data_IF_538185839194
#
_entry.id   IF_538185839194
#
_cell.length_a   1.000
_cell.length_b   1.000
_cell.length_c   1.000
_cell.angle_alpha   90.00
_cell.angle_beta   90.00
_cell.angle_gamma   90.00
#
_symmetry.space_group_name_H-M   'P 1'
#
loop_
_entity.id
_entity.type
_entity.pdbx_description
1 polymer ?
#
# COMPACT_ATOMS: atom_id res chain seq x y z
N UNK A 1 0.41 -18.42 26.40
CA UNK A 1 1.37 -17.56 25.55
C UNK A 1 0.97 -16.63 25.62
N UNK A 2 1.58 -15.64 26.26
CA UNK A 2 1.06 -14.22 26.64
C UNK A 2 1.58 -13.82 25.50
N UNK A 3 0.71 -13.38 24.70
CA UNK A 3 0.95 -11.76 23.49
C UNK A 3 1.22 -10.79 24.39
N UNK A 4 2.21 -10.29 24.90
CA UNK A 4 2.99 -9.91 25.53
C UNK A 4 2.93 -7.99 24.65
N UNK A 5 2.30 -7.23 24.74
CA UNK A 5 2.22 -6.04 23.80
C UNK A 5 3.38 -5.51 24.07
N UNK A 6 4.34 -5.51 22.52
CA UNK A 6 5.82 -4.80 22.80
C UNK A 6 5.44 -3.56 22.01
N UNK A 7 5.29 -2.10 23.08
CA UNK A 7 5.16 -0.93 22.51
C UNK A 7 5.93 -0.89 21.25
N UNK A 8 7.45 -1.24 21.04
CA UNK A 8 8.11 -1.08 20.01
C UNK A 8 7.54 -1.54 18.65
N UNK A 9 7.10 -2.98 18.98
CA UNK A 9 6.79 -3.85 17.41
C UNK A 9 5.67 -3.07 16.75
N UNK A 10 4.74 -2.66 18.06
CA UNK A 10 3.10 -1.42 17.31
C UNK A 10 3.60 -0.14 16.34
N UNK A 11 4.79 0.27 16.99
CA UNK A 11 4.93 0.98 16.73
C UNK A 11 6.13 1.22 15.77
N UNK A 12 7.06 0.26 14.93
CA UNK A 12 7.30 0.29 14.21
C UNK A 12 6.89 0.10 13.00
N UNK A 13 5.28 -1.18 13.50
CA UNK A 13 4.34 -1.34 12.48
C UNK A 13 3.55 -0.59 11.73
N UNK A 14 3.31 0.20 12.70
CA UNK A 14 2.40 1.33 12.29
C UNK A 14 2.87 2.14 11.26
N UNK A 15 3.97 2.64 11.52
CA UNK A 15 5.45 3.02 10.76
C UNK A 15 5.41 2.68 9.61
N UNK A 16 5.49 1.23 9.73
CA UNK A 16 6.07 0.46 8.18
C UNK A 16 5.01 0.45 7.37
N UNK A 17 3.47 0.51 7.93
CA UNK A 17 2.54 0.57 7.48
C UNK A 17 2.08 1.89 6.47
N UNK A 18 2.67 2.60 7.14
CA UNK A 18 2.06 4.11 6.99
C UNK A 18 3.38 4.28 5.52
N UNK A 19 4.71 3.80 5.68
CA UNK A 19 5.80 4.27 4.58
C UNK A 19 5.38 3.29 3.23
N UNK A 20 4.85 2.45 3.42
CA UNK A 20 4.52 1.32 2.61
C UNK A 20 3.44 1.92 1.55
N UNK A 21 2.20 2.39 2.45
CA UNK A 21 1.24 3.15 1.59
C UNK A 21 1.68 4.51 0.69
N UNK A 22 2.74 5.02 1.18
CA UNK A 22 2.91 6.21 0.34
C UNK A 22 4.35 5.82 -0.40
N UNK A 23 4.45 4.91 -0.49
CA UNK A 23 5.72 4.02 -1.70
C UNK A 23 4.54 3.67 -2.62
N UNK A 24 3.39 2.79 -2.64
CA UNK A 24 2.76 2.39 -3.04
C UNK A 24 1.56 3.34 -4.05
N UNK A 25 1.27 4.29 -3.12
CA UNK A 25 0.80 5.79 -3.85
C UNK A 25 1.90 6.54 -4.68
N UNK A 26 2.79 6.28 -4.94
CA UNK A 26 4.28 7.18 -5.65
C UNK A 26 4.79 6.09 -6.74
N UNK A 27 4.29 4.94 -6.65
CA UNK A 27 4.41 3.84 -7.49
C UNK A 27 3.09 3.96 -8.67
N UNK A 28 1.86 4.08 -7.97
CA UNK A 28 0.97 4.59 -8.81
C UNK A 28 0.59 5.57 -9.72
N UNK A 29 1.45 7.08 -8.70
CA UNK A 29 1.50 8.02 -9.81
C UNK A 29 2.60 7.67 -10.83
N UNK A 30 3.50 7.20 -10.47
CA UNK A 30 5.10 7.14 -11.43
C UNK A 30 3.84 6.13 -12.71
N UNK A 31 3.30 5.15 -12.29
CA UNK A 31 2.71 4.03 -13.70
C UNK A 31 1.73 5.14 -14.43
N UNK A 32 0.97 5.95 -13.90
CA UNK A 32 -0.35 7.03 -14.80
C UNK A 32 0.69 7.83 -14.90
N UNK A 33 1.93 8.42 -15.02
CA UNK A 33 2.71 9.58 -15.47
C UNK A 33 3.69 8.74 -16.79
N UNK A 34 4.17 7.66 -16.97
CA UNK A 34 4.59 6.90 -18.21
C UNK A 34 3.28 6.66 -18.84
N UNK A 35 2.26 5.93 -18.22
CA UNK A 35 1.05 5.59 -19.37
C UNK A 35 0.67 6.74 -20.19
N UNK A 36 0.64 7.93 -19.40
CA UNK A 36 0.29 9.08 -19.93
C UNK A 36 1.38 10.23 -21.52
N UNK A 37 2.85 9.96 -20.80
CA UNK A 37 3.64 9.95 -21.45
C UNK A 37 4.39 9.11 -22.81
N UNK A 38 4.45 7.69 -22.58
CA UNK A 38 4.42 6.78 -23.54
C UNK A 38 3.33 6.92 -24.66
N UNK A 39 4.10 6.10 -25.98
CA UNK A 39 2.86 6.34 -27.21
C UNK A 39 2.89 4.93 -27.70
N UNK A 40 3.60 3.84 -27.07
CA UNK A 40 3.31 2.36 -27.45
C UNK A 40 2.23 1.31 -27.15
N UNK A 41 1.43 1.66 -27.73
CA UNK A 41 0.14 0.52 -27.20
C UNK A 41 0.41 -0.53 -26.34
N UNK A 42 1.33 -0.76 -26.82
CA UNK A 42 1.87 -2.59 -26.07
C UNK A 42 2.60 -2.51 -24.71
N UNK A 43 3.32 -1.08 -24.19
CA UNK A 43 3.45 -0.69 -23.54
C UNK A 43 2.60 -0.53 -22.60
N UNK A 44 2.06 0.34 -22.83
CA UNK A 44 0.31 1.07 -22.17
C UNK A 44 -0.55 -0.03 -21.37
N UNK A 45 -0.27 -1.30 -21.87
CA UNK A 45 -1.28 -2.64 -21.72
C UNK A 45 -0.39 -2.92 -20.34
N UNK A 46 0.39 -3.18 -20.18
CA UNK A 46 1.30 -3.64 -19.51
C UNK A 46 1.34 -3.03 -18.27
N UNK A 47 1.25 -1.34 -18.54
CA UNK A 47 1.31 -0.45 -17.83
C UNK A 47 0.21 -0.43 -16.78
N UNK A 48 -0.93 -1.20 -17.74
CA UNK A 48 -2.20 -0.58 -17.10
C UNK A 48 -2.41 -1.93 -16.05
N UNK A 49 -1.99 -3.43 -16.51
CA UNK A 49 -2.31 -4.57 -15.73
C UNK A 49 -0.70 -4.28 -14.24
N UNK A 50 0.27 -3.52 -14.62
CA UNK A 50 0.88 -3.09 -13.27
C UNK A 50 0.00 -2.42 -12.07
N UNK A 51 -0.42 -1.51 -12.88
CA UNK A 51 -1.23 0.00 -12.21
C UNK A 51 -2.46 -0.74 -11.57
N UNK A 52 -3.26 -1.51 -11.85
CA UNK A 52 -4.58 -2.74 -11.45
C UNK A 52 -4.23 -3.23 -10.19
N UNK A 53 -2.50 -4.02 -10.51
CA UNK A 53 -1.81 -4.69 -9.28
C UNK A 53 -1.47 -3.90 -8.40
N UNK A 54 -1.03 -2.65 -8.58
CA UNK A 54 -0.83 -1.81 -7.29
C UNK A 54 -1.78 -1.25 -6.60
N UNK A 55 -3.14 -0.85 -7.33
CA UNK A 55 -4.37 -0.07 -6.69
C UNK A 55 -5.00 -1.74 -5.73
N UNK A 56 -4.84 -2.87 -5.93
CA UNK A 56 -5.19 -3.83 -5.30
C UNK A 56 -4.58 -4.44 -3.88
N UNK A 57 -3.40 -4.07 -4.33
CA UNK A 57 -2.22 -4.19 -2.96
C UNK A 57 -2.23 -2.97 -2.04
N UNK A 58 -2.62 -2.07 -2.58
CA UNK A 58 -2.75 -0.48 -1.74
C UNK A 58 -4.53 -0.95 -1.02
N UNK A 59 -5.26 -1.60 -1.88
CA UNK A 59 -6.86 -1.73 -1.14
C UNK A 59 -6.49 -2.83 -0.06
N UNK A 60 -5.44 -3.69 -0.34
CA UNK A 60 -5.45 -4.64 1.19
C UNK A 60 -4.60 -4.08 2.40
N UNK A 61 -3.59 -3.18 2.06
CA UNK A 61 -2.99 -2.39 3.07
C UNK A 61 -3.90 -1.14 3.16
N UNK A 62 -4.73 -0.90 3.26
CA UNK A 62 -5.84 0.00 3.50
C UNK A 62 -6.97 -0.98 4.51
N UNK A 63 -7.14 -1.99 4.19
CA UNK A 63 -7.85 -3.04 5.14
C UNK A 63 -7.48 -3.92 6.32
N UNK A 64 -5.88 -3.42 6.13
CA UNK A 64 -4.88 -3.83 7.37
C UNK A 64 -4.63 -2.77 8.06
N UNK A 65 -4.92 -1.40 7.69
CA UNK A 65 -4.94 -0.23 8.46
C UNK A 65 -6.40 -0.13 9.26
N UNK A 66 -6.95 -0.56 8.59
CA UNK A 66 -8.64 -0.76 9.09
C UNK A 66 -8.67 -1.86 10.79
N UNK A 67 -8.11 -2.81 10.13
CA UNK A 67 -7.65 -3.55 11.42
C UNK A 67 -7.13 -3.19 12.01
N UNK A 68 -5.72 -2.54 12.30
CA UNK A 68 -5.08 -2.10 13.00
C UNK A 68 -5.69 -0.84 13.88
N UNK A 69 -6.62 0.23 13.38
CA UNK A 69 -6.36 1.04 13.89
C UNK A 69 -8.50 0.54 14.46
N UNK A 70 -8.93 -0.12 14.16
CA UNK A 70 -9.96 -0.68 14.60
C UNK A 70 -9.52 -1.50 16.17
N UNK A 71 -8.12 -2.42 16.33
CA UNK A 71 -7.65 -3.29 16.98
C UNK A 71 -7.16 -2.50 18.39
N UNK A 72 -6.60 -1.06 17.84
CA UNK A 72 -6.05 0.13 18.73
C UNK A 72 -7.33 0.84 19.37
N UNK A 73 -8.55 0.40 19.04
CA UNK A 73 -9.59 1.52 19.75
C UNK A 73 -10.22 0.55 20.52
N UNK A 74 -10.20 -0.61 20.31
CA UNK A 74 -11.13 -1.64 20.80
C UNK A 74 -9.89 -2.12 22.46
N UNK A 75 -8.80 -1.61 22.36
CA UNK A 75 -8.12 -2.24 23.41
C UNK A 75 -7.23 -0.73 24.32
#
# INVERSE_FOLDING_TARGET
MTTDFTPNSIVFSITFLFFTMLFQSTTMLFIIYMIKNDTSKKIKIILYVFLTLDIFIFLSLLYMAYIVTTALKYY
#
